data_IF_155914745857
#
_entry.id   IF_155914745857
#
_cell.length_a   1.000
_cell.length_b   1.000
_cell.length_c   1.000
_cell.angle_alpha   90.00
_cell.angle_beta   90.00
_cell.angle_gamma   90.00
#
_symmetry.space_group_name_H-M   'P 1'
#
loop_
_entity.id
_entity.type
_entity.pdbx_description
1 polymer ?
#
# COMPACT_ATOMS: atom_id res chain seq x y z
N UNK A 1 22.29 17.70 5.03
CA UNK A 1 21.26 17.32 3.95
C UNK A 1 22.17 17.82 2.74
N UNK A 2 22.71 17.94 2.21
CA UNK A 2 23.69 18.53 0.73
C UNK A 2 22.75 17.40 -0.35
N UNK A 3 23.08 16.23 -0.78
CA UNK A 3 22.90 15.40 -1.37
C UNK A 3 21.31 15.41 -2.40
N UNK A 4 20.81 15.89 -1.83
CA UNK A 4 18.88 15.62 -2.50
C UNK A 4 18.51 16.99 -1.97
N UNK A 5 19.06 17.91 -1.61
CA UNK A 5 18.16 19.96 -1.61
C UNK A 5 17.75 20.38 -2.71
N UNK A 6 18.28 19.58 -3.81
CA UNK A 6 18.23 20.35 -5.27
C UNK A 6 17.28 19.50 -6.40
N UNK A 7 16.96 17.76 -5.70
CA UNK A 7 16.61 17.32 -6.34
C UNK A 7 14.26 17.56 -5.75
N UNK A 8 13.96 18.23 -6.99
CA UNK A 8 12.46 18.71 -6.73
C UNK A 8 11.47 17.50 -7.61
N UNK A 9 11.93 16.30 -7.59
CA UNK A 9 11.00 15.49 -8.02
C UNK A 9 10.09 14.67 -7.78
N UNK A 10 8.74 14.16 -7.97
CA UNK A 10 7.72 13.58 -6.94
C UNK A 10 8.48 11.43 -6.96
N UNK A 11 9.31 11.31 -7.83
CA UNK A 11 10.52 10.45 -7.57
C UNK A 11 12.01 10.38 -7.89
N UNK A 12 12.32 11.73 -6.75
CA UNK A 12 13.51 12.19 -6.69
C UNK A 12 14.85 11.39 -6.88
N UNK A 13 14.48 9.71 -5.98
CA UNK A 13 15.65 8.76 -6.21
C UNK A 13 16.29 8.30 -7.21
N UNK A 14 17.82 8.57 -7.21
CA UNK A 14 18.49 7.84 -8.55
C UNK A 14 17.84 6.69 -8.84
N UNK A 15 17.90 5.98 -9.98
CA UNK A 15 18.31 4.36 -9.71
C UNK A 15 16.73 3.73 -9.41
N UNK A 16 15.32 4.14 -9.81
CA UNK A 16 14.38 3.48 -9.52
C UNK A 16 14.12 2.37 -10.43
N UNK A 17 14.00 1.39 -9.68
CA UNK A 17 13.75 0.20 -10.55
C UNK A 17 11.91 0.39 -11.44
N UNK A 18 12.57 -0.72 -12.47
CA UNK A 18 11.25 -0.58 -13.40
C UNK A 18 10.06 -1.35 -12.83
N UNK A 19 9.71 -2.27 -11.99
CA UNK A 19 8.57 -2.89 -11.45
C UNK A 19 8.72 -2.50 -10.07
N UNK A 20 7.98 -1.34 -9.77
CA UNK A 20 7.62 -0.93 -8.57
C UNK A 20 6.37 -0.41 -8.57
N UNK A 21 6.26 -0.27 -7.18
CA UNK A 21 4.74 0.68 -6.99
C UNK A 21 5.26 1.16 -5.35
N UNK A 22 3.73 2.29 -5.26
CA UNK A 22 3.72 3.20 -4.19
C UNK A 22 3.07 2.54 -2.92
N UNK A 23 3.67 2.38 -1.75
CA UNK A 23 2.72 2.31 -0.48
C UNK A 23 3.33 3.36 -0.26
N UNK A 24 2.08 4.03 1.08
CA UNK A 24 2.19 5.21 1.98
C UNK A 24 1.35 4.77 3.29
N UNK A 25 1.95 5.15 4.25
CA UNK A 25 1.45 5.05 5.50
C UNK A 25 0.52 6.61 5.56
N UNK A 26 -0.46 6.65 6.49
CA UNK A 26 -1.01 8.36 7.04
C UNK A 26 -1.47 7.71 8.33
N UNK A 27 0.11 7.87 9.48
CA UNK A 27 -0.33 6.71 10.33
C UNK A 27 -1.24 7.84 11.53
N UNK A 28 -1.27 9.13 11.41
CA UNK A 28 -2.06 10.41 12.31
C UNK A 28 -3.37 9.72 12.25
N UNK A 29 -4.28 9.85 11.21
CA UNK A 29 -5.49 9.53 10.62
C UNK A 29 -6.16 8.27 10.54
N UNK A 30 -7.54 7.86 10.75
CA UNK A 30 -8.31 7.17 10.14
C UNK A 30 -9.14 8.07 9.04
N UNK A 31 -9.39 6.88 8.38
CA UNK A 31 -10.26 7.57 7.30
C UNK A 31 -11.63 6.73 6.79
N UNK A 32 -12.72 7.27 5.86
CA UNK A 32 -13.19 6.38 5.32
C UNK A 32 -13.45 5.85 3.51
N UNK A 33 -12.86 6.86 3.17
CA UNK A 33 -12.35 7.38 1.58
C UNK A 33 -11.14 7.95 1.77
N UNK A 34 -9.90 7.09 1.18
CA UNK A 34 -8.79 8.03 0.59
C UNK A 34 -8.46 7.78 -0.93
N UNK A 35 -7.94 9.15 -1.48
CA UNK A 35 -7.99 8.95 -3.22
C UNK A 35 -6.43 10.23 -3.41
N UNK A 36 -5.49 9.10 -4.60
CA UNK A 36 -4.40 10.01 -4.85
C UNK A 36 -4.43 10.19 -5.85
N UNK A 37 -3.98 11.56 -6.89
CA UNK A 37 -3.73 11.57 -7.51
C UNK A 37 -2.01 12.34 -8.18
N UNK A 38 -1.71 11.85 -8.78
CA UNK A 38 0.17 11.85 -9.39
C UNK A 38 -0.11 12.40 -10.67
N UNK A 39 0.37 13.91 -11.16
CA UNK A 39 0.59 14.57 -11.86
C UNK A 39 1.71 13.42 -12.83
N UNK A 40 1.47 13.71 -14.39
CA UNK A 40 2.73 12.91 -14.94
C UNK A 40 2.93 11.18 -14.95
N UNK A 41 2.10 10.95 -14.23
CA UNK A 41 1.97 9.48 -14.75
C UNK A 41 0.15 8.87 -15.23
N UNK A 42 0.06 9.27 -16.44
CA UNK A 42 -1.12 8.95 -16.94
C UNK A 42 -0.95 8.21 -18.28
N UNK A 43 -1.82 6.95 -18.18
CA UNK A 43 -2.44 6.50 -16.79
C UNK A 43 -1.23 5.89 -15.88
N UNK A 44 -1.91 5.98 -15.00
CA UNK A 44 -1.00 5.00 -13.59
C UNK A 44 -1.03 3.89 -13.70
N UNK A 45 -0.71 2.95 -14.15
CA UNK A 45 -0.48 1.60 -14.04
C UNK A 45 -0.55 0.77 -13.17
N UNK A 46 0.23 1.29 -11.87
CA UNK A 46 1.12 0.64 -11.13
C UNK A 46 -0.04 1.14 -9.88
N UNK A 47 -0.66 0.25 -9.26
CA UNK A 47 -1.18 0.26 -7.94
C UNK A 47 -0.33 1.63 -6.83
N UNK A 48 -1.17 2.35 -6.80
CA UNK A 48 -1.03 3.02 -5.27
C UNK A 48 -2.01 2.92 -3.64
N UNK A 49 -1.14 1.88 -3.09
CA UNK A 49 -1.39 1.96 -2.15
C UNK A 49 -1.36 2.48 -0.37
N UNK A 50 -2.74 3.03 -0.04
CA UNK A 50 -2.18 3.83 1.20
C UNK A 50 -3.04 3.66 2.19
N UNK A 51 -2.63 3.16 3.51
CA UNK A 51 -3.20 2.66 4.89
C UNK A 51 -3.00 4.23 5.26
N UNK A 52 -4.19 3.70 6.77
CA UNK A 52 -4.22 4.66 7.52
C UNK A 52 -4.03 4.33 9.30
N UNK A 53 -4.33 5.12 10.17
CA UNK A 53 -4.35 4.85 11.61
C UNK A 53 -5.84 3.78 11.69
N UNK A 54 -4.96 2.88 12.38
CA UNK A 54 -5.98 1.60 12.62
C UNK A 54 -7.24 2.09 13.81
N UNK A 55 -8.06 1.60 14.03
CA UNK A 55 -8.78 1.65 15.41
C UNK A 55 -9.42 0.87 15.76
N UNK A 56 -9.95 0.45 17.05
CA UNK A 56 -10.78 -0.65 17.62
C UNK A 56 -12.05 -0.21 17.43
N UNK A 57 -13.09 -1.46 16.60
CA UNK A 57 -14.82 -1.28 16.44
C UNK A 57 -14.99 -2.67 16.62
N UNK A 58 -15.79 -3.00 17.45
CA UNK A 58 -16.78 -4.42 18.30
C UNK A 58 -15.66 -5.16 18.71
N UNK A 59 -14.64 -5.29 18.89
CA UNK A 59 -13.54 -5.85 19.84
C UNK A 59 -12.57 -6.48 18.48
N UNK A 60 -12.49 -5.56 17.68
CA UNK A 60 -12.11 -6.10 16.02
C UNK A 60 -11.34 -4.59 15.98
N UNK A 61 -9.74 -4.89 15.57
CA UNK A 61 -8.62 -4.35 15.26
C UNK A 61 -8.90 -3.70 13.55
N UNK A 62 -9.81 -2.46 13.10
CA UNK A 62 -9.93 -1.97 11.66
C UNK A 62 -8.84 -1.02 10.99
N UNK A 63 -8.67 -1.33 10.43
CA UNK A 63 -7.39 -0.76 9.33
C UNK A 63 -8.24 0.31 7.94
N UNK A 64 -8.15 1.62 8.08
CA UNK A 64 -8.62 2.16 7.00
C UNK A 64 -7.30 1.82 5.18
N UNK A 65 -8.09 1.16 4.55
CA UNK A 65 -6.98 0.81 3.53
C UNK A 65 -7.91 1.32 2.23
N UNK A 66 -6.67 1.79 1.36
CA UNK A 66 -6.73 2.26 -0.29
C UNK A 66 -6.29 1.67 -1.46
N UNK A 67 -6.60 1.39 -2.29
CA UNK A 67 -6.21 0.93 -3.43
C UNK A 67 -6.68 2.09 -4.40
N UNK A 68 -5.51 2.60 -5.05
CA UNK A 68 -5.79 3.67 -6.57
C UNK A 68 -5.54 3.24 -7.78
N UNK A 69 -5.72 2.79 -8.80
CA UNK A 69 -5.24 2.05 -9.91
C UNK A 69 -5.90 2.90 -11.33
N UNK A 70 -5.29 2.62 -12.26
CA UNK A 70 -5.68 3.52 -13.80
C UNK A 70 -6.86 2.35 -13.79
N UNK A 71 -7.97 2.62 -14.28
CA UNK A 71 -8.96 1.79 -15.09
C UNK A 71 -8.63 0.90 -16.16
N UNK A 72 -7.77 1.38 -17.07
CA UNK A 72 -6.96 1.16 -18.12
C UNK A 72 -5.99 -0.58 -17.67
N UNK A 73 -5.42 -0.57 -16.28
CA UNK A 73 -4.44 -1.82 -16.04
C UNK A 73 -5.46 -2.74 -15.12
N UNK A 74 -6.52 -2.53 -14.56
CA UNK A 74 -7.69 -3.32 -13.62
C UNK A 74 -9.02 -2.70 -13.08
N UNK A 75 -9.56 -3.59 -13.14
CA UNK A 75 -11.12 -3.02 -12.72
C UNK A 75 -11.37 -3.68 -11.52
N UNK A 76 -12.81 -3.15 -11.09
CA UNK A 76 -12.51 -3.52 -9.94
C UNK A 76 -12.76 -5.32 -9.11
N UNK A 77 -13.05 -6.33 -9.97
CA UNK A 77 -12.21 -7.27 -9.78
C UNK A 77 -11.32 -8.41 -9.46
N UNK A 78 -10.13 -7.50 -10.04
CA UNK A 78 -8.54 -7.58 -10.24
C UNK A 78 -8.63 -6.61 -8.33
N UNK A 79 -8.73 -5.53 -8.51
CA UNK A 79 -9.05 -4.47 -6.87
C UNK A 79 -9.20 -5.83 -5.89
N UNK A 80 -10.62 -6.19 -6.37
CA UNK A 80 -11.07 -7.10 -5.12
C UNK A 80 -10.35 -8.40 -4.83
N UNK A 81 -10.31 -9.07 -5.64
CA UNK A 81 -9.07 -10.13 -5.34
C UNK A 81 -7.74 -9.53 -4.33
N UNK A 82 -7.35 -8.59 -5.01
CA UNK A 82 -5.96 -8.01 -4.26
C UNK A 82 -6.48 -8.20 -2.99
N UNK A 83 -7.17 -6.89 -2.69
CA UNK A 83 -7.79 -6.60 -0.68
C UNK A 83 -8.13 -7.99 -0.14
N UNK A 84 -8.84 -9.30 -0.83
CA UNK A 84 -9.45 -10.30 -0.09
C UNK A 84 -7.56 -11.18 -0.05
N UNK A 85 -7.23 -11.18 -0.58
CA UNK A 85 -5.37 -11.52 -0.60
C UNK A 85 -4.84 -11.58 0.27
N UNK A 86 -4.88 -9.99 0.30
CA UNK A 86 -3.99 -9.46 1.83
C UNK A 86 -4.59 -9.80 3.11
N UNK A 87 -6.21 -9.29 2.95
CA UNK A 87 -6.78 -9.90 4.38
C UNK A 87 -6.73 -11.13 4.82
N UNK A 88 -6.73 -12.37 3.56
CA UNK A 88 -6.25 -13.80 4.27
C UNK A 88 -5.21 -14.28 4.18
N UNK A 89 -4.18 -12.63 4.37
CA UNK A 89 -2.65 -13.12 4.54
C UNK A 89 -2.49 -13.03 5.89
N UNK A 90 -3.28 -11.53 6.19
CA UNK A 90 -2.67 -10.81 8.35
C UNK A 90 -3.97 -11.75 8.36
N UNK A 91 -5.13 -12.53 8.40
CA UNK A 91 -5.51 -13.46 9.47
C UNK A 91 -5.14 -14.27 9.66
N UNK A 92 -4.61 -15.16 8.56
CA UNK A 92 -3.56 -16.25 8.90
C UNK A 92 -1.75 -15.35 9.58
N UNK A 93 -1.96 -14.28 9.92
CA UNK A 93 -0.58 -13.94 10.26
C UNK A 93 0.12 -14.91 11.78
N UNK A 94 -0.61 -14.90 12.48
CA UNK A 94 0.41 -15.94 13.47
C UNK A 94 0.50 -17.42 12.96
N UNK A 95 -0.02 -17.81 12.35
CA UNK A 95 0.55 -19.31 11.51
C UNK A 95 1.85 -18.96 11.02
N UNK A 96 2.21 -17.86 9.93
CA UNK A 96 2.87 -17.32 9.00
C UNK A 96 3.98 -17.07 10.51
N UNK A 97 4.06 -16.11 11.49
CA UNK A 97 4.80 -15.54 12.40
C UNK A 97 5.74 -17.61 13.18
N UNK A 98 4.73 -17.93 13.07
CA UNK A 98 5.23 -18.98 14.07
C UNK A 98 6.02 -20.09 13.37
N UNK A 99 5.78 -19.99 11.86
CA UNK A 99 6.42 -20.54 10.57
C UNK A 99 7.85 -20.16 10.75
N UNK A 100 8.01 -18.89 10.55
CA UNK A 100 9.13 -18.27 10.28
C UNK A 100 10.21 -18.62 11.54
N UNK A 101 10.15 -18.63 12.65
CA UNK A 101 10.36 -18.38 13.67
C UNK A 101 11.35 -20.18 14.05
N UNK A 102 10.18 -21.05 12.93
CA UNK A 102 10.63 -22.78 13.64
C UNK A 102 11.67 -22.92 12.47
N UNK A 103 11.75 -22.62 10.97
CA UNK A 103 12.30 -22.58 10.09
C UNK A 103 14.20 -21.89 10.13
N UNK A 104 14.40 -21.43 11.03
CA UNK A 104 15.44 -20.81 11.57
C UNK A 104 16.30 -21.58 12.18
N UNK A 105 15.99 -22.52 13.00
CA UNK A 105 17.17 -23.50 13.55
C UNK A 105 17.37 -24.83 12.64
#
# INVERSE_FOLDING_TARGET
MERYSNVKGIKAKPTQPKNFYCISCVPWLSFTGYSTYSSGCTPALMPIITYGKYHEENGKWIMPFTVTISHEAADGYHVSKLINSIQMTIDKFDIILSRKYKNQE
#
